data_IF_551994540874
#
_entry.id   IF_551994540874
#
_cell.length_a   1.000
_cell.length_b   1.000
_cell.length_c   1.000
_cell.angle_alpha   90.00
_cell.angle_beta   90.00
_cell.angle_gamma   90.00
#
_symmetry.space_group_name_H-M   'P 1'
#
loop_
_entity.id
_entity.type
_entity.pdbx_description
1 polymer ?
#
# COMPACT_ATOMS: atom_id res chain seq x y z
N UNK A 1 -33.99 59.60 12.55
CA UNK A 1 -33.42 60.09 11.43
C UNK A 1 -31.95 59.87 11.99
N UNK A 2 -30.69 58.96 10.95
CA UNK A 2 -31.14 57.90 10.09
C UNK A 2 -29.78 56.51 10.08
N UNK A 3 -29.85 55.88 10.15
CA UNK A 3 -28.94 54.73 10.65
C UNK A 3 -29.31 53.14 10.22
N UNK A 4 -30.28 53.14 9.44
CA UNK A 4 -30.47 51.76 9.19
C UNK A 4 -30.22 51.86 7.75
N UNK A 5 -30.04 52.26 6.96
CA UNK A 5 -29.69 51.76 5.36
C UNK A 5 -28.29 51.63 5.12
N UNK A 6 -27.64 51.75 6.35
CA UNK A 6 -26.07 50.56 5.69
C UNK A 6 -25.59 49.37 6.22
N UNK A 7 -26.80 48.99 6.81
CA UNK A 7 -26.59 47.07 7.38
C UNK A 7 -27.30 46.42 6.33
N UNK A 8 -28.48 46.65 5.44
CA UNK A 8 -28.76 45.96 4.45
C UNK A 8 -28.02 45.86 3.24
N UNK A 9 -27.67 46.63 2.98
CA UNK A 9 -26.34 47.07 1.69
C UNK A 9 -25.15 46.02 2.07
N UNK A 10 -24.41 46.34 3.56
CA UNK A 10 -22.92 45.53 3.73
C UNK A 10 -23.66 44.00 4.25
N UNK A 11 -24.75 43.70 4.50
CA UNK A 11 -25.17 42.64 4.26
C UNK A 11 -25.43 41.34 2.88
N UNK A 12 -26.12 42.46 1.68
CA UNK A 12 -25.97 41.96 0.51
C UNK A 12 -24.57 42.08 -0.11
N UNK A 13 -23.65 42.65 0.24
CA UNK A 13 -21.60 42.62 0.24
C UNK A 13 -21.65 41.56 0.71
N UNK A 14 -21.93 41.04 1.83
CA UNK A 14 -21.20 40.24 2.82
C UNK A 14 -21.77 38.56 1.77
N UNK A 15 -23.24 38.43 1.32
CA UNK A 15 -23.42 37.68 0.72
C UNK A 15 -22.94 36.86 -0.85
N UNK A 16 -22.42 38.43 -1.67
CA UNK A 16 -21.93 38.05 -2.62
C UNK A 16 -20.34 37.66 -2.26
N UNK A 17 -20.13 38.40 -1.83
CA UNK A 17 -18.55 38.18 -1.40
C UNK A 17 -17.83 36.39 -0.78
N UNK A 18 -19.11 36.06 -0.16
CA UNK A 18 -19.20 34.10 0.45
C UNK A 18 -19.73 33.77 -1.09
N UNK A 19 -20.53 34.19 -1.72
CA UNK A 19 -20.84 33.52 -2.74
C UNK A 19 -19.04 33.03 -3.83
N UNK A 20 -18.62 34.05 -4.04
CA UNK A 20 -17.49 34.10 -4.43
C UNK A 20 -16.85 33.30 -4.15
N UNK A 21 -16.33 33.40 -2.59
CA UNK A 21 -15.73 33.05 -1.58
C UNK A 21 -15.59 31.13 -2.03
N UNK A 22 -16.40 31.08 -2.05
CA UNK A 22 -17.23 28.98 -2.32
C UNK A 22 -17.35 29.01 -3.61
N UNK A 23 -17.22 29.76 -4.91
CA UNK A 23 -17.27 29.19 -6.07
C UNK A 23 -15.27 28.89 -6.74
N UNK A 24 -14.59 30.38 -5.52
CA UNK A 24 -13.02 29.61 -5.58
C UNK A 24 -12.57 28.53 -4.73
N UNK A 25 -13.33 27.97 -3.73
CA UNK A 25 -12.79 26.96 -3.01
C UNK A 25 -13.52 25.79 -3.43
N UNK A 26 -14.53 25.95 -4.46
CA UNK A 26 -15.05 24.82 -5.50
C UNK A 26 -13.71 24.51 -6.33
N UNK A 27 -13.17 25.70 -7.22
CA UNK A 27 -11.85 25.43 -8.19
C UNK A 27 -10.57 24.84 -7.24
N UNK A 28 -10.36 25.38 -6.26
CA UNK A 28 -9.18 24.47 -5.31
C UNK A 28 -9.50 23.54 -5.30
N UNK A 29 -10.47 22.60 -5.17
CA UNK A 29 -10.93 21.20 -4.14
C UNK A 29 -11.07 20.22 -5.96
N UNK A 30 -11.27 20.92 -7.27
CA UNK A 30 -11.31 20.28 -8.30
C UNK A 30 -9.56 20.01 -8.58
N UNK A 31 -8.57 21.72 -8.24
CA UNK A 31 -7.39 21.10 -8.39
C UNK A 31 -6.73 19.78 -8.03
N UNK A 32 -7.11 19.97 -6.50
CA UNK A 32 -6.46 18.56 -5.96
C UNK A 32 -6.85 17.43 -6.15
N UNK A 33 -8.40 17.55 -6.61
CA UNK A 33 -8.20 16.25 -7.07
C UNK A 33 -7.93 15.92 -7.84
N UNK A 34 -7.59 16.88 -9.27
CA UNK A 34 -6.76 16.66 -10.43
C UNK A 34 -5.39 16.05 -10.01
N UNK A 35 -4.86 16.73 -8.62
CA UNK A 35 -3.60 16.60 -8.58
C UNK A 35 -3.29 15.19 -7.99
N UNK A 36 -4.34 14.63 -7.15
CA UNK A 36 -4.65 13.69 -6.82
C UNK A 36 -4.89 12.15 -7.46
N UNK A 37 -5.20 12.54 -8.55
CA UNK A 37 -5.83 11.60 -9.53
C UNK A 37 -4.04 11.18 -10.22
N UNK A 38 -3.54 12.26 -10.48
CA UNK A 38 -2.18 12.33 -11.27
C UNK A 38 -1.48 11.63 -10.57
N UNK A 39 -0.66 11.85 -9.42
CA UNK A 39 0.08 11.23 -8.48
C UNK A 39 -0.89 9.77 -8.41
N UNK A 40 -1.54 9.26 -8.29
CA UNK A 40 -2.16 8.30 -8.43
C UNK A 40 -1.89 7.07 -9.66
N UNK A 41 -1.91 8.05 -10.71
CA UNK A 41 -1.48 7.50 -11.95
C UNK A 41 -0.31 7.14 -12.25
N UNK A 42 1.19 8.31 -11.81
CA UNK A 42 2.01 7.52 -12.00
C UNK A 42 2.83 6.70 -10.30
N UNK A 43 2.55 6.98 -9.66
CA UNK A 43 2.29 5.75 -8.35
C UNK A 43 2.36 4.42 -8.86
N UNK A 44 0.97 4.14 -9.06
CA UNK A 44 0.44 2.85 -10.29
C UNK A 44 1.61 2.25 -11.38
N UNK A 45 1.94 3.29 -12.10
CA UNK A 45 2.85 2.89 -13.32
C UNK A 45 4.37 2.81 -12.89
N UNK A 46 4.88 3.14 -11.66
CA UNK A 46 5.84 2.81 -10.99
C UNK A 46 5.66 2.24 -10.31
N UNK A 47 4.34 1.43 -9.05
CA UNK A 47 4.51 0.63 -8.89
C UNK A 47 4.63 -1.11 -9.43
N UNK A 48 3.73 -0.82 -10.85
CA UNK A 48 4.02 -2.06 -11.86
C UNK A 48 5.15 -2.58 -12.07
N UNK A 49 5.49 -1.55 -12.53
CA UNK A 49 7.33 -1.73 -12.92
C UNK A 49 8.35 -2.04 -11.80
N UNK A 50 8.07 -1.91 -10.78
CA UNK A 50 8.44 -2.53 -9.03
C UNK A 50 8.45 -3.91 -8.90
N UNK A 51 6.97 -4.53 -9.14
CA UNK A 51 6.40 -5.49 -9.29
C UNK A 51 7.25 -6.57 -10.05
N UNK A 52 7.68 -6.36 -11.31
CA UNK A 52 8.30 -7.22 -11.91
C UNK A 52 9.91 -7.11 -11.45
N UNK A 53 10.50 -6.46 -10.68
CA UNK A 53 11.77 -6.75 -10.58
C UNK A 53 11.40 -6.95 -9.04
N UNK A 54 10.57 -7.03 -8.43
CA UNK A 54 10.65 -7.92 -6.79
C UNK A 54 10.12 -9.39 -6.93
N UNK A 55 9.43 -9.67 -8.20
CA UNK A 55 9.22 -10.81 -8.37
C UNK A 55 10.22 -11.70 -8.81
N UNK A 56 11.25 -10.54 -9.81
CA UNK A 56 12.61 -11.18 -10.09
C UNK A 56 13.64 -11.66 -8.98
N UNK A 57 13.60 -10.50 -8.06
CA UNK A 57 14.50 -10.62 -6.91
C UNK A 57 13.79 -11.85 -6.04
N UNK A 58 13.00 -11.98 -5.96
CA UNK A 58 11.90 -12.73 -5.30
C UNK A 58 12.52 -14.70 -5.44
N UNK A 59 12.75 -14.52 -6.46
CA UNK A 59 12.87 -16.05 -7.63
C UNK A 59 14.85 -15.89 -6.79
N UNK A 60 15.87 -15.12 -7.14
CA UNK A 60 17.00 -15.08 -6.95
C UNK A 60 17.18 -15.46 -5.68
N UNK A 61 16.39 -14.90 -4.59
CA UNK A 61 16.65 -15.39 -3.39
C UNK A 61 15.79 -16.58 -2.76
N UNK A 62 15.00 -17.00 -3.14
CA UNK A 62 14.65 -18.56 -3.33
C UNK A 62 15.89 -19.36 -3.44
N UNK A 63 16.94 -19.04 -3.82
CA UNK A 63 17.99 -19.67 -4.23
C UNK A 63 19.11 -19.75 -2.95
N UNK A 64 18.78 -18.50 -1.95
CA UNK A 64 19.45 -18.28 -1.25
C UNK A 64 19.53 -18.91 0.39
N UNK A 65 19.70 -19.85 0.16
CA UNK A 65 19.24 -20.99 1.99
C UNK A 65 19.40 -19.66 2.95
N UNK A 66 18.09 -19.57 3.35
CA UNK A 66 18.42 -18.56 4.63
C UNK A 66 18.35 -17.15 4.99
N UNK A 67 18.54 -16.49 3.55
CA UNK A 67 18.35 -15.10 3.61
C UNK A 67 17.35 -14.17 4.25
N UNK A 68 16.31 -14.68 4.64
CA UNK A 68 15.32 -13.70 5.33
C UNK A 68 15.46 -13.74 6.42
N UNK A 69 15.96 -14.88 7.28
CA UNK A 69 16.68 -15.07 8.61
C UNK A 69 17.91 -14.13 8.63
N UNK A 70 18.67 -14.46 8.20
CA UNK A 70 19.63 -13.43 8.11
C UNK A 70 19.73 -12.48 8.05
N UNK A 71 18.57 -11.77 7.28
CA UNK A 71 18.71 -10.34 7.15
C UNK A 71 17.64 -9.84 8.04
N UNK A 72 16.37 -10.55 8.89
CA UNK A 72 15.89 -10.11 10.24
C UNK A 72 17.03 -10.06 11.35
N UNK A 73 17.57 -10.76 11.28
CA UNK A 73 18.79 -11.51 12.38
C UNK A 73 19.78 -10.07 12.40
N UNK A 74 20.34 -9.75 11.10
CA UNK A 74 21.01 -8.73 10.87
C UNK A 74 20.61 -7.12 11.27
N UNK A 75 19.24 -6.48 10.58
CA UNK A 75 18.04 -5.79 10.79
C UNK A 75 18.58 -4.79 12.37
N UNK A 76 18.99 -3.38 12.59
CA UNK A 76 19.20 -3.17 13.97
C UNK A 76 18.11 -2.84 14.62
N UNK A 77 16.74 -2.60 14.03
CA UNK A 77 15.86 -2.31 14.65
C UNK A 77 14.76 -3.45 15.05
N UNK A 78 15.28 -4.55 14.61
CA UNK A 78 14.43 -6.13 14.76
C UNK A 78 15.28 -7.29 15.26
N UNK A 79 16.71 -7.13 14.99
CA UNK A 79 17.37 -8.23 15.71
C UNK A 79 16.78 -8.38 17.08
N UNK A 80 16.86 -7.41 17.87
CA UNK A 80 16.56 -7.07 19.59
C UNK A 80 14.60 -7.57 20.08
N UNK A 81 14.31 -7.76 18.67
CA UNK A 81 13.20 -8.47 18.96
C UNK A 81 12.45 -9.73 18.68
N UNK A 82 13.47 -10.09 17.87
CA UNK A 82 13.72 -12.08 17.98
C UNK A 82 13.99 -12.58 19.32
N UNK A 83 13.36 -13.61 19.66
CA UNK A 83 13.76 -14.48 20.38
C UNK A 83 13.77 -15.95 19.65
N UNK A 84 15.08 -16.83 20.68
CA UNK A 84 15.83 -17.91 19.62
C UNK A 84 14.92 -19.32 19.28
N UNK A 85 13.25 -18.89 19.64
CA UNK A 85 12.31 -19.42 18.84
C UNK A 85 12.00 -18.71 17.31
N UNK A 86 12.07 -17.68 17.41
CA UNK A 86 11.44 -17.25 16.46
C UNK A 86 12.70 -17.47 15.41
N UNK A 87 13.85 -17.04 15.77
CA UNK A 87 15.24 -17.34 14.65
C UNK A 87 14.47 -19.07 14.32
N UNK A 88 13.96 -20.36 15.25
CA UNK A 88 13.62 -21.32 14.36
C UNK A 88 12.48 -21.30 13.49
N UNK A 89 11.84 -20.55 13.57
CA UNK A 89 10.57 -20.18 12.91
C UNK A 89 10.98 -19.54 11.64
N UNK A 90 11.65 -18.81 11.95
CA UNK A 90 12.23 -18.00 10.49
C UNK A 90 13.31 -18.50 9.32
N UNK A 91 13.61 -19.97 9.90
CA UNK A 91 14.23 -20.86 9.05
C UNK A 91 13.86 -21.27 8.26
N UNK A 92 12.15 -21.38 8.33
CA UNK A 92 11.35 -21.96 7.16
C UNK A 92 10.60 -21.10 6.45
N UNK A 93 11.45 -19.60 6.40
CA UNK A 93 10.55 -18.43 5.79
C UNK A 93 11.00 -18.07 4.44
N UNK A 94 10.24 -18.36 3.80
CA UNK A 94 10.76 -18.17 1.89
C UNK A 94 10.67 -17.09 1.14
N UNK A 95 9.73 -16.18 1.42
CA UNK A 95 9.50 -14.97 0.98
C UNK A 95 9.10 -13.74 1.86
N UNK A 96 9.35 -12.48 1.44
CA UNK A 96 9.02 -11.17 2.20
C UNK A 96 8.05 -11.39 1.06
N UNK A 97 6.87 -10.30 1.17
CA UNK A 97 5.96 -9.83 -0.12
C UNK A 97 5.40 -8.37 0.73
N UNK A 98 5.80 -7.57 0.24
CA UNK A 98 4.98 -5.89 0.80
C UNK A 98 4.34 -5.67 -0.65
N UNK A 99 3.13 -5.68 -0.62
CA UNK A 99 1.99 -5.32 -1.70
C UNK A 99 1.31 -4.05 -1.46
N UNK A 100 1.14 -2.85 -2.46
CA UNK A 100 0.30 -1.62 -1.66
C UNK A 100 -0.91 -2.22 -2.47
N UNK A 101 -2.47 -1.79 -2.58
CA UNK A 101 -3.55 -2.05 -2.84
C UNK A 101 -3.67 -1.26 -3.98
N UNK A 102 -4.59 -1.70 -5.04
CA UNK A 102 -4.25 -0.94 -6.35
C UNK A 102 -5.51 -0.45 -6.52
N UNK A 103 -6.72 -0.47 -5.92
CA UNK A 103 -7.90 -0.05 -5.83
C UNK A 103 -8.57 1.05 -4.48
N UNK A 104 -9.55 1.46 -4.06
CA UNK A 104 -10.18 2.83 -4.01
C UNK A 104 -10.15 2.29 -1.94
N UNK A 105 -9.36 1.70 -1.77
CA UNK A 105 -8.93 1.62 -0.43
C UNK A 105 -7.30 1.59 -0.63
N UNK A 106 -6.81 2.51 -0.10
CA UNK A 106 -5.66 2.66 -0.35
C UNK A 106 -4.91 2.11 1.07
N UNK A 107 -3.85 1.60 0.54
CA UNK A 107 -3.10 0.63 1.97
C UNK A 107 -2.11 0.16 1.40
N UNK A 108 -1.85 -1.36 2.13
CA UNK A 108 -0.61 -2.17 2.04
C UNK A 108 -0.41 -3.46 2.76
N UNK A 109 -0.08 -4.72 2.02
CA UNK A 109 0.13 -5.69 3.31
C UNK A 109 1.25 -6.01 3.17
N UNK A 110 1.76 -6.75 4.12
CA UNK A 110 3.05 -7.73 4.35
C UNK A 110 2.98 -8.91 4.38
N UNK A 111 3.23 -9.78 3.76
CA UNK A 111 3.06 -11.32 3.87
C UNK A 111 4.48 -12.17 3.68
N UNK A 112 4.29 -12.75 4.50
CA UNK A 112 5.60 -13.58 5.18
C UNK A 112 4.75 -15.02 4.76
N UNK A 113 5.53 -15.56 3.65
CA UNK A 113 5.62 -17.03 3.30
C UNK A 113 6.79 -18.04 3.93
N UNK A 114 6.03 -18.90 4.64
CA UNK A 114 6.71 -20.51 5.02
C UNK A 114 6.56 -21.55 4.57
N UNK A 115 7.65 -22.61 4.77
CA UNK A 115 7.86 -23.93 4.14
C UNK A 115 6.78 -24.43 5.42
N UNK A 116 5.63 -26.03 4.84
CA UNK A 116 5.62 -26.69 5.83
C UNK A 116 5.95 -26.72 7.40
N UNK A 117 6.02 -26.22 8.66
CA UNK A 117 6.94 -26.08 9.50
C UNK A 117 6.21 -26.94 11.06
N UNK A 118 6.71 -26.74 11.77
CA UNK A 118 6.34 -27.53 13.25
C UNK A 118 5.82 -26.79 14.39
N UNK A 119 5.44 -25.09 13.94
CA UNK A 119 5.18 -24.24 14.80
C UNK A 119 3.73 -23.90 14.41
N UNK A 120 3.35 -23.81 13.85
CA UNK A 120 2.09 -23.26 13.54
C UNK A 120 1.37 -23.99 11.93
N UNK A 121 -0.11 -24.23 12.01
CA UNK A 121 -0.65 -23.97 10.99
C UNK A 121 -0.88 -23.34 9.69
N UNK A 122 -0.57 -23.38 8.12
CA UNK A 122 -0.78 -22.89 7.26
C UNK A 122 0.69 -22.29 6.61
N UNK A 123 1.07 -21.82 6.03
CA UNK A 123 2.11 -21.06 5.33
C UNK A 123 2.72 -19.96 4.85
N UNK A 124 1.48 -18.77 5.48
CA UNK A 124 1.16 -17.80 4.97
C UNK A 124 0.57 -16.93 6.25
N UNK A 125 1.66 -15.88 6.36
CA UNK A 125 0.95 -15.06 7.89
C UNK A 125 0.80 -13.51 7.25
N UNK A 126 0.15 -12.87 7.36
CA UNK A 126 -0.63 -11.52 6.11
C UNK A 126 -0.76 -10.65 7.16
N UNK A 127 -0.28 -9.45 7.28
CA UNK A 127 -0.58 -8.61 7.95
C UNK A 127 -1.12 -7.71 7.05
N UNK A 128 -2.40 -6.74 7.18
CA UNK A 128 -3.00 -5.71 6.19
C UNK A 128 -3.24 -4.69 6.80
N UNK A 129 -2.76 -3.23 5.83
CA UNK A 129 -2.86 -1.87 7.08
C UNK A 129 -4.06 -1.28 5.56
N UNK A 130 -5.29 -1.05 6.07
CA UNK A 130 -6.20 -0.33 4.93
C UNK A 130 -6.56 1.53 5.65
N UNK A 131 -6.27 2.20 4.86
CA UNK A 131 -6.34 3.42 5.40
C UNK A 131 -7.80 4.07 4.17
N UNK A 132 -8.94 3.97 4.35
CA UNK A 132 -9.83 4.67 4.33
C UNK A 132 -9.73 6.70 3.80
N UNK A 133 -9.14 6.71 4.92
CA UNK A 133 -8.85 8.37 4.92
C UNK A 133 -7.13 8.50 5.03
N UNK A 134 -6.57 9.92 5.37
CA UNK A 134 -5.51 10.54 6.19
C UNK A 134 -5.22 10.44 7.72
N UNK A 135 -6.26 10.16 8.55
CA UNK A 135 -6.33 10.14 9.52
C UNK A 135 -6.41 8.60 10.27
N UNK A 136 -7.19 7.80 9.55
CA UNK A 136 -7.57 6.10 9.92
C UNK A 136 -6.68 5.14 9.46
N UNK A 137 -6.35 4.40 10.06
CA UNK A 137 -5.66 3.21 9.53
C UNK A 137 -6.18 1.97 10.34
N UNK A 138 -7.35 0.81 9.28
CA UNK A 138 -7.26 -0.30 9.85
C UNK A 138 -6.61 -1.29 9.76
N UNK A 139 -6.03 -2.43 10.54
CA UNK A 139 -5.09 -3.08 10.72
C UNK A 139 -5.44 -4.54 10.77
N UNK A 140 -5.67 -4.99 10.11
CA UNK A 140 -5.36 -6.28 10.13
C UNK A 140 -4.94 -8.08 10.17
N UNK A 141 -4.41 -9.17 11.07
CA UNK A 141 -3.13 -10.13 10.81
C UNK A 141 -3.90 -11.25 10.91
N UNK A 142 -3.10 -12.08 10.51
CA UNK A 142 -3.21 -13.56 10.47
C UNK A 142 -3.54 -14.01 11.65
N UNK A 143 -4.20 -14.48 12.20
CA UNK A 143 -4.34 -15.04 13.91
C UNK A 143 -3.33 -16.28 13.62
N UNK A 144 -2.35 -16.58 14.51
CA UNK A 144 -1.35 -17.66 14.25
C UNK A 144 -2.28 -18.77 14.86
N UNK A 145 -2.21 -19.58 13.99
CA UNK A 145 -2.72 -21.46 14.86
C UNK A 145 -1.52 -22.06 15.10
N UNK A 146 -1.52 -22.27 16.43
CA UNK A 146 0.25 -22.62 17.20
C UNK A 146 -0.77 -24.38 16.94
N UNK A 147 0.91 -25.10 16.51
CA UNK A 147 0.76 -26.41 16.81
C UNK A 147 0.70 -27.07 18.16
N UNK A 148 0.24 -28.50 18.86
CA UNK A 148 0.36 -28.86 20.21
C UNK A 148 1.66 -28.68 20.61
N UNK A 149 1.97 -28.10 21.59
CA UNK A 149 2.97 -27.78 22.63
C UNK A 149 4.27 -26.85 22.05
N UNK A 150 3.28 -26.00 21.33
CA UNK A 150 4.27 -25.07 20.91
C UNK A 150 3.49 -23.70 21.44
N UNK A 151 2.27 -23.60 21.74
CA UNK A 151 1.56 -22.30 22.50
C UNK A 151 2.04 -22.02 23.90
N UNK A 152 2.04 -20.90 24.25
CA UNK A 152 2.65 -20.47 25.75
C UNK A 152 1.92 -20.53 26.86
N UNK A 153 1.11 -20.93 26.00
CA UNK A 153 0.02 -21.06 27.87
C UNK A 153 0.26 -22.61 28.74
N UNK A 154 0.92 -22.23 29.68
CA UNK A 154 1.15 -23.20 30.71
C UNK A 154 2.38 -24.12 30.84
N UNK A 155 3.15 -24.11 31.60
CA UNK A 155 4.28 -24.50 31.97
C UNK A 155 5.18 -25.81 30.83
N UNK A 156 5.80 -24.78 30.15
CA UNK A 156 7.18 -25.03 29.51
C UNK A 156 7.07 -23.92 28.50
N UNK A 157 7.97 -22.90 28.67
CA UNK A 157 8.02 -21.88 27.71
C UNK A 157 8.57 -22.01 26.26
N UNK A 158 7.97 -21.57 25.19
CA UNK A 158 8.37 -22.13 24.09
C UNK A 158 8.59 -20.65 23.11
N UNK A 159 7.03 -19.83 23.06
CA UNK A 159 7.21 -18.66 22.96
C UNK A 159 6.87 -17.72 23.88
N UNK A 160 8.05 -16.68 23.89
CA UNK A 160 8.40 -15.93 25.12
C UNK A 160 7.63 -14.51 25.02
N UNK A 161 7.15 -14.11 26.13
CA UNK A 161 6.51 -12.55 26.00
C UNK A 161 7.56 -11.62 25.26
N UNK A 162 8.46 -11.88 24.47
CA UNK A 162 9.18 -11.22 23.52
C UNK A 162 9.83 -11.78 22.32
N UNK A 163 8.06 -12.72 21.61
CA UNK A 163 8.97 -12.94 20.52
C UNK A 163 8.21 -12.09 19.69
N UNK A 164 8.20 -12.19 18.24
CA UNK A 164 7.91 -11.59 17.05
C UNK A 164 6.96 -11.67 16.47
N UNK A 165 6.67 -12.71 16.12
CA UNK A 165 4.70 -13.45 16.46
C UNK A 165 3.85 -13.21 16.65
N UNK A 166 4.22 -12.43 18.19
CA UNK A 166 2.75 -11.54 19.03
C UNK A 166 2.71 -10.51 17.88
N UNK A 167 3.46 -9.63 17.03
CA UNK A 167 2.48 -8.62 16.03
C UNK A 167 1.54 -9.43 15.64
N UNK A 168 1.17 -10.66 15.23
CA UNK A 168 0.20 -11.40 14.74
C UNK A 168 -0.80 -11.29 15.68
N UNK A 169 -0.53 -11.69 16.77
CA UNK A 169 -1.88 -11.88 18.31
C UNK A 169 -2.58 -10.72 18.19
N UNK A 170 -2.81 -9.45 17.70
CA UNK A 170 -3.25 -8.14 17.86
C UNK A 170 -4.80 -8.20 17.24
N UNK A 171 -5.76 -8.14 18.04
CA UNK A 171 -7.15 -7.98 17.51
C UNK A 171 -7.00 -7.07 16.36
N UNK A 172 -7.72 -7.12 15.21
CA UNK A 172 -7.92 -5.82 14.66
C UNK A 172 -7.98 -4.52 15.39
N UNK A 173 -7.31 -3.86 14.38
CA UNK A 173 -7.14 -2.15 15.49
C UNK A 173 -6.67 -0.84 14.56
N UNK A 174 -7.78 -0.08 15.03
CA UNK A 174 -7.62 1.42 14.43
C UNK A 174 -6.84 2.13 14.88
N UNK A 175 -5.77 2.03 14.12
CA UNK A 175 -4.66 3.36 14.16
C UNK A 175 -4.87 4.83 13.84
N UNK A 176 -5.53 6.13 15.27
CA UNK A 176 -5.90 6.93 14.47
C UNK A 176 -4.54 8.07 14.94
N UNK A 177 -4.79 9.55 14.67
CA UNK A 177 -4.18 10.22 15.19
C UNK A 177 -2.55 10.61 14.94
N UNK A 178 -2.00 9.77 13.29
CA UNK A 178 -0.64 9.76 13.08
C UNK A 178 0.46 8.57 13.81
N UNK A 179 -0.77 7.42 14.67
CA UNK A 179 0.08 6.16 15.38
C UNK A 179 0.73 5.55 14.24
N UNK A 180 1.73 4.87 14.29
CA UNK A 180 2.10 4.43 13.28
C UNK A 180 2.62 3.04 14.17
N UNK A 181 2.34 1.70 12.99
CA UNK A 181 3.18 0.14 13.23
C UNK A 181 4.98 0.44 13.19
N UNK A 182 5.45 1.23 14.25
CA UNK A 182 7.03 0.92 13.67
C UNK A 182 7.25 -0.55 13.24
N UNK A 183 6.82 -1.80 13.49
CA UNK A 183 7.24 -2.86 13.14
C UNK A 183 7.17 -2.67 11.39
N UNK A 184 5.76 -2.38 10.98
CA UNK A 184 5.77 -2.26 10.15
C UNK A 184 6.14 -1.34 8.51
N UNK A 185 6.64 -0.23 9.38
CA UNK A 185 7.22 0.81 9.11
C UNK A 185 8.31 0.34 8.46
N UNK A 186 9.54 0.18 9.71
CA UNK A 186 10.77 -0.80 9.37
C UNK A 186 10.58 -1.84 8.57
N UNK A 187 9.85 -2.96 8.42
CA UNK A 187 9.74 -3.84 7.19
C UNK A 187 9.19 -3.70 5.94
N UNK A 188 8.50 -2.18 5.89
CA UNK A 188 7.91 -1.73 4.46
C UNK A 188 9.11 -0.94 3.76
N UNK A 189 9.79 -0.11 4.79
CA UNK A 189 10.46 1.31 4.48
C UNK A 189 12.11 0.74 4.31
N UNK A 190 12.23 0.02 5.36
CA UNK A 190 13.87 -0.33 5.47
C UNK A 190 14.21 -1.52 4.77
N UNK A 191 13.71 -2.75 5.76
CA UNK A 191 14.25 -4.26 5.19
C UNK A 191 12.94 -4.40 3.58
N UNK A 192 12.46 -4.32 3.06
CA UNK A 192 11.50 -4.77 1.87
C UNK A 192 12.13 -3.96 1.06
N UNK A 193 12.81 -2.82 1.39
CA UNK A 193 13.20 -1.80 0.20
C UNK A 193 14.80 -2.49 -0.24
N UNK A 194 15.90 -2.46 0.67
CA UNK A 194 16.86 -3.24 0.23
C UNK A 194 17.26 -4.29 1.30
N UNK A 195 16.68 -5.69 1.43
CA UNK A 195 16.97 -6.65 2.38
C UNK A 195 18.39 -7.36 2.23
N UNK A 196 19.34 -6.70 0.94
CA UNK A 196 20.51 -7.27 0.84
C UNK A 196 21.87 -6.46 1.77
N UNK A 197 21.16 -5.51 1.86
CA UNK A 197 22.08 -4.67 3.04
C UNK A 197 22.68 -5.16 4.44
N UNK A 198 21.71 -5.73 4.65
CA UNK A 198 21.40 -6.47 5.64
C UNK A 198 21.73 -8.19 5.94
N UNK A 199 22.47 -8.52 4.85
CA UNK A 199 23.30 -9.87 4.56
C UNK A 199 24.83 -9.05 5.39
N UNK A 200 25.20 -9.86 6.51
CA UNK A 200 26.43 -9.60 6.89
C UNK A 200 27.24 -10.80 5.57
N UNK A 201 28.26 -9.39 4.76
CA UNK A 201 29.30 -9.83 3.96
C UNK A 201 30.30 -11.15 4.64
N UNK A 202 29.72 -12.80 4.59
CA UNK A 202 30.81 -13.99 4.62
C UNK A 202 31.60 -13.87 3.74
N UNK A 203 31.35 -12.93 2.50
CA UNK A 203 31.70 -12.62 1.19
C UNK A 203 32.04 -11.32 0.89
N UNK A 204 32.65 -10.47 0.84
CA UNK A 204 32.66 -9.45 0.40
C UNK A 204 32.81 -9.19 -1.15
N UNK A 205 31.83 -9.53 -1.97
CA UNK A 205 31.53 -9.68 -3.55
C UNK A 205 31.28 -8.02 -3.54
N UNK A 206 32.77 -7.87 -3.67
CA UNK A 206 33.00 -6.99 -4.95
C UNK A 206 31.72 -6.36 -5.84
N UNK A 207 30.81 -5.85 -5.64
CA UNK A 207 29.50 -5.87 -6.76
C UNK A 207 29.60 -4.17 -6.79
N UNK A 208 30.82 -4.17 -7.65
CA UNK A 208 31.47 -2.68 -8.75
C UNK A 208 29.95 -2.78 -9.72
N UNK A 209 29.14 -1.81 -9.36
CA UNK A 209 28.09 -1.40 -10.07
C UNK A 209 28.53 -0.95 -11.31
N UNK A 210 28.98 -1.42 -12.18
CA UNK A 210 28.85 -1.32 -13.57
C UNK A 210 28.02 -0.13 -13.97
N UNK A 211 27.80 0.94 -14.12
CA UNK A 211 26.66 1.71 -14.48
C UNK A 211 26.23 0.91 -15.78
N UNK A 212 25.00 1.05 -16.17
CA UNK A 212 24.07 0.77 -16.81
C UNK A 212 23.67 2.11 -18.14
N UNK A 213 25.22 2.69 -18.29
CA UNK A 213 24.94 3.53 -20.20
C UNK A 213 23.57 2.77 -20.61
N UNK A 214 22.56 3.12 -20.03
CA UNK A 214 21.16 2.81 -21.26
C UNK A 214 21.09 3.83 -22.13
N UNK A 215 21.91 4.35 -22.78
CA UNK A 215 21.41 5.25 -24.28
C UNK A 215 19.98 5.06 -24.49
N UNK A 216 18.07 5.10 -23.82
CA UNK A 216 17.40 5.06 -24.67
C UNK A 216 17.51 6.37 -25.06
N UNK A 217 17.37 6.75 -26.16
CA UNK A 217 16.83 7.47 -26.99
C UNK A 217 15.58 7.35 -26.99
N UNK A 218 14.64 8.09 -26.40
CA UNK A 218 12.99 8.13 -26.23
C UNK A 218 13.04 9.18 -27.54
N UNK A 219 12.45 8.99 -28.83
CA UNK A 219 12.32 10.20 -29.85
C UNK A 219 10.71 10.38 -29.25
N UNK A 220 10.53 11.59 -28.75
CA UNK A 220 9.80 12.52 -28.45
C UNK A 220 8.65 12.49 -30.05
N UNK A 221 7.96 11.82 -30.05
CA UNK A 221 6.75 11.83 -31.31
C UNK A 221 6.01 12.66 -31.03
N UNK A 222 5.95 14.18 -30.38
CA UNK A 222 4.84 15.14 -30.48
C UNK A 222 3.54 14.61 -31.23
N UNK A 223 2.07 13.73 -30.98
CA UNK A 223 1.30 14.16 -32.30
C UNK A 223 0.38 15.05 -32.13
N UNK A 224 0.32 16.35 -32.44
CA UNK A 224 -0.42 17.29 -32.70
C UNK A 224 -1.40 16.72 -33.16
N UNK A 225 -2.20 17.64 -32.54
CA UNK A 225 -3.62 18.10 -32.86
C UNK A 225 -4.07 18.02 -34.04
N UNK A 226 -5.19 17.07 -34.35
CA UNK A 226 -5.68 17.68 -35.72
C UNK A 226 -7.00 17.41 -35.59
N UNK A 227 -8.13 18.54 -34.79
CA UNK A 227 -9.10 19.21 -35.89
C UNK A 227 -10.18 18.44 -36.62
N UNK A 228 -10.96 18.13 -36.82
CA UNK A 228 -11.68 17.85 -37.53
C UNK A 228 -13.68 17.71 -36.88
N UNK A 229 -14.25 19.47 -37.47
CA UNK A 229 -15.38 20.04 -37.50
C UNK A 229 -15.69 19.16 -39.13
N UNK A 230 -17.46 19.06 -38.82
CA UNK A 230 -18.03 19.17 -40.02
C UNK A 230 -19.05 17.44 -40.04
N UNK A 231 -20.16 17.99 -39.18
CA UNK A 231 -21.23 18.12 -39.76
C UNK A 231 -21.75 17.60 -40.84
N UNK A 232 -22.77 16.50 -40.55
CA UNK A 232 -24.45 16.57 -41.14
C UNK A 232 -25.19 15.97 -40.33
N UNK A 233 -26.34 16.77 -39.78
CA UNK A 233 -27.27 15.97 -39.37
C UNK A 233 -28.68 15.51 -40.52
N UNK A 234 -28.99 14.98 -39.81
CA UNK A 234 -30.85 14.73 -40.31
C UNK A 234 -31.93 13.93 -39.37
N UNK A 235 -32.62 14.53 -38.75
CA UNK A 235 -33.41 14.08 -38.07
C UNK A 235 -34.50 13.10 -38.48
N UNK A 236 -35.33 12.62 -38.00
CA UNK A 236 -36.72 12.48 -37.76
C UNK A 236 -37.22 11.30 -37.14
N UNK A 237 -38.27 11.85 -36.14
CA UNK A 237 -39.51 10.90 -35.34
C UNK A 237 -39.73 9.45 -35.83
N UNK A 238 -40.11 8.16 -35.14
CA UNK A 238 -41.24 8.30 -35.20
C UNK A 238 -41.51 7.40 -33.75
N UNK A 239 -42.20 7.57 -33.14
CA UNK A 239 -43.26 7.36 -32.16
C UNK A 239 -44.36 5.64 -32.62
N UNK A 240 -44.23 4.44 -31.69
CA UNK A 240 -45.45 4.50 -31.45
C UNK A 240 -45.51 2.34 -30.27
N UNK A 241 -46.09 2.80 -29.40
CA UNK A 241 -46.32 1.43 -28.72
C UNK A 241 -46.53 0.32 -29.49
N UNK A 242 -46.32 -1.18 -28.51
CA UNK A 242 -47.09 -2.01 -28.12
C UNK A 242 -46.52 -3.39 -27.39
N UNK A 243 -47.02 -3.65 -25.72
CA UNK A 243 -47.76 -4.87 -25.44
C UNK A 243 -47.53 -5.73 -26.16
N UNK A 244 -46.72 -6.73 -25.41
CA UNK A 244 -47.41 -8.22 -25.53
C UNK A 244 -46.21 -9.42 -25.15
N UNK A 245 -46.38 -9.71 -23.88
CA UNK A 245 -46.94 -10.87 -23.60
C UNK A 245 -46.03 -11.99 -24.38
N UNK A 246 -44.78 -12.52 -23.72
CA UNK A 246 -44.69 -13.78 -23.78
C UNK A 246 -45.01 -14.73 -22.32
N UNK A 247 -46.59 -15.66 -22.88
CA UNK A 247 -46.89 -16.51 -22.37
C UNK A 247 -46.22 -17.51 -21.86
N UNK A 248 -46.69 -18.43 -20.54
CA UNK A 248 -47.19 -19.63 -20.58
C UNK A 248 -48.23 -19.59 -21.16
#
# INVERSE_FOLDING_TARGET
MADDGNSENDDEELVESMGKLQEMQSELEMIDEEERIKIMKVKRKYNEFRRGLYDRRNHIIQSISGFWVSAFLNHPAIAGKLSEEDEKIFKYMVSLEVEDFNDEDSGYSITFNFLPNPFFEGTKLTRAYFMPDDRTTNVTSTKIIWKDGKESKGVKRRITDRSFFKWFDEEPRILTNGVIDEMARVISEELWTDPLKYLKNEADVDVNGDGIDDDNDHDDKEDDDKNFNGSDGNDADNNHNDEMMKKK
#
